data_IF_849669184851
#
_entry.id   IF_849669184851
#
_cell.length_a   1.000
_cell.length_b   1.000
_cell.length_c   1.000
_cell.angle_alpha   90.00
_cell.angle_beta   90.00
_cell.angle_gamma   90.00
#
_symmetry.space_group_name_H-M   'P 1'
#
loop_
_entity.id
_entity.type
_entity.pdbx_description
1 polymer ?
#
# COMPACT_ATOMS: atom_id res chain seq x y z
N UNK A 1 36.72 -17.18 52.33
CA UNK A 1 35.02 -16.60 52.94
C UNK A 1 35.34 -15.65 53.67
N UNK A 2 34.57 -14.43 52.91
CA UNK A 2 33.35 -14.73 51.43
C UNK A 2 32.70 -13.46 52.29
N UNK A 3 32.52 -12.45 50.57
CA UNK A 3 31.16 -11.96 50.62
C UNK A 3 31.30 -10.62 51.00
N UNK A 4 31.04 -9.36 50.61
CA UNK A 4 29.75 -9.13 49.32
C UNK A 4 30.22 -7.61 48.82
N UNK A 5 30.54 -7.36 47.92
CA UNK A 5 30.32 -5.61 47.22
C UNK A 5 29.10 -5.84 46.62
N UNK A 6 27.92 -5.37 47.56
CA UNK A 6 26.86 -5.32 46.91
C UNK A 6 25.87 -3.74 47.76
N UNK A 7 26.76 -2.51 47.08
CA UNK A 7 25.59 -1.86 47.50
C UNK A 7 26.15 -1.01 45.99
N UNK A 8 26.22 -0.95 44.65
CA UNK A 8 26.47 -0.30 43.52
C UNK A 8 25.88 -1.13 42.28
N UNK A 9 25.24 -1.59 41.52
CA UNK A 9 24.69 -1.89 40.64
C UNK A 9 23.42 -1.87 40.33
N UNK A 10 22.62 -1.83 41.10
CA UNK A 10 20.92 -1.79 41.04
C UNK A 10 20.34 -0.74 39.73
N UNK A 11 21.24 -0.43 39.09
CA UNK A 11 20.88 0.58 38.35
C UNK A 11 20.76 0.34 37.23
N UNK A 12 20.72 -0.89 36.50
CA UNK A 12 21.08 -1.29 34.87
C UNK A 12 19.56 -2.01 34.30
N UNK A 13 18.76 -1.93 35.22
CA UNK A 13 17.47 -2.14 34.44
C UNK A 13 16.72 -0.79 34.13
N UNK A 14 16.80 0.01 33.10
CA UNK A 14 16.60 0.61 31.75
C UNK A 14 15.86 -0.54 30.81
N UNK A 15 14.94 -1.34 31.32
CA UNK A 15 13.97 -2.02 30.60
C UNK A 15 13.78 -1.01 28.87
N UNK A 16 14.21 -1.45 27.93
CA UNK A 16 13.55 -0.95 26.81
C UNK A 16 12.12 -1.57 27.05
N UNK A 17 11.68 -1.15 27.46
CA UNK A 17 9.90 -1.13 27.28
C UNK A 17 10.36 -0.68 25.74
N UNK A 18 9.79 -1.13 24.75
CA UNK A 18 9.82 -1.06 23.08
C UNK A 18 8.27 -0.79 23.27
N UNK A 19 7.98 0.32 23.26
CA UNK A 19 6.64 1.05 23.62
C UNK A 19 6.13 0.53 22.05
N UNK A 20 5.53 -1.11 21.74
CA UNK A 20 4.73 -1.35 20.70
C UNK A 20 3.67 -0.37 20.98
N UNK A 21 3.35 0.57 20.60
CA UNK A 21 2.23 1.02 20.54
C UNK A 21 1.76 0.06 18.97
N UNK A 22 0.22 -0.31 19.84
CA UNK A 22 -0.44 -1.15 19.44
C UNK A 22 -1.17 -0.48 17.94
N UNK A 23 -1.09 -0.43 17.33
CA UNK A 23 -1.43 0.53 15.97
C UNK A 23 -2.66 -0.76 16.05
N UNK A 24 -4.13 0.39 16.62
CA UNK A 24 -5.13 -0.22 16.09
C UNK A 24 -5.50 -1.10 14.85
N UNK A 25 -5.30 -1.89 14.02
CA UNK A 25 -5.69 -2.45 12.64
C UNK A 25 -7.38 -1.60 12.34
N UNK A 26 -7.91 -1.37 11.28
CA UNK A 26 -9.09 -0.66 10.65
C UNK A 26 -9.90 -2.01 11.00
N UNK A 27 -10.81 -1.72 12.00
CA UNK A 27 -11.97 -2.27 11.89
C UNK A 27 -12.35 -3.13 11.68
N UNK A 28 -12.48 -5.08 11.43
CA UNK A 28 -13.14 -5.72 10.60
C UNK A 28 -12.05 -6.24 9.67
N UNK A 29 -10.39 -5.42 9.12
CA UNK A 29 -9.70 -5.75 8.44
C UNK A 29 -8.22 -6.28 9.06
N UNK A 30 -7.23 -6.89 8.92
CA UNK A 30 -6.27 -7.46 8.95
C UNK A 30 -4.97 -7.21 8.68
N UNK A 31 -3.94 -7.00 9.59
CA UNK A 31 -2.79 -6.08 9.28
C UNK A 31 -1.73 -7.28 8.92
N UNK A 32 -1.34 -7.10 7.97
CA UNK A 32 -0.09 -7.56 7.90
C UNK A 32 1.18 -6.97 7.90
N UNK A 33 1.89 -6.78 8.48
CA UNK A 33 2.91 -6.00 9.38
C UNK A 33 4.30 -7.16 9.29
N UNK A 34 4.41 -8.65 8.93
CA UNK A 34 5.56 -9.20 9.40
C UNK A 34 6.36 -9.13 7.69
N UNK A 35 6.01 -8.99 6.68
CA UNK A 35 5.97 -9.14 5.35
C UNK A 35 7.06 -7.59 4.75
N UNK A 36 7.73 -8.07 3.78
CA UNK A 36 8.69 -7.39 3.07
C UNK A 36 7.47 -5.83 2.62
N UNK A 37 6.35 -6.19 2.69
CA UNK A 37 5.27 -5.34 1.73
C UNK A 37 4.46 -5.04 2.94
N UNK A 38 4.38 -4.57 3.74
CA UNK A 38 2.88 -4.36 4.85
C UNK A 38 1.62 -4.03 4.59
N UNK A 39 0.43 -4.92 4.25
CA UNK A 39 -0.60 -4.96 3.66
C UNK A 39 -1.79 -4.72 4.79
N UNK A 40 -3.01 -3.57 4.60
CA UNK A 40 -4.11 -3.80 5.22
C UNK A 40 -5.10 -4.94 4.45
N UNK A 41 -5.32 -5.77 4.84
CA UNK A 41 -6.55 -6.60 4.52
C UNK A 41 -7.57 -6.43 4.66
N UNK A 42 -8.51 -5.94 4.02
CA UNK A 42 -10.08 -5.88 4.26
C UNK A 42 -10.72 -6.79 2.72
N UNK A 43 -10.31 -7.39 2.00
CA UNK A 43 -11.09 -8.31 1.06
C UNK A 43 -11.96 -9.02 1.65
N UNK A 44 -13.14 -9.30 0.82
CA UNK A 44 -14.36 -9.96 1.05
C UNK A 44 -15.07 -9.68 2.51
N UNK A 45 -14.78 -8.37 2.74
CA UNK A 45 -16.00 -7.43 3.88
C UNK A 45 -16.83 -7.13 4.00
N UNK A 46 -17.34 -7.34 2.45
CA UNK A 46 -18.25 -6.79 2.01
C UNK A 46 -18.69 -4.83 2.69
N UNK A 47 -17.64 -4.58 2.28
CA UNK A 47 -17.46 -3.08 2.53
C UNK A 47 -18.44 -2.18 1.29
N UNK A 48 -19.28 -1.06 1.84
CA UNK A 48 -19.61 -0.31 0.70
C UNK A 48 -19.22 1.04 0.71
N UNK A 49 -17.85 1.27 1.07
CA UNK A 49 -17.63 2.56 1.37
C UNK A 49 -16.10 2.48 1.16
N UNK A 50 -15.57 3.00 0.76
CA UNK A 50 -13.76 3.38 1.00
C UNK A 50 -13.24 3.66 2.59
N UNK A 51 -12.69 2.19 3.35
CA UNK A 51 -12.43 3.26 4.51
C UNK A 51 -11.07 4.59 4.88
N UNK A 52 -11.57 5.19 5.60
CA UNK A 52 -11.29 6.92 5.34
C UNK A 52 -10.68 6.72 7.04
N UNK A 53 -9.84 6.50 7.75
CA UNK A 53 -9.68 6.39 9.19
C UNK A 53 -8.80 8.01 9.60
N UNK A 54 -9.08 8.99 8.73
CA UNK A 54 -8.31 9.86 8.90
C UNK A 54 -8.41 10.40 10.41
N UNK A 55 -8.99 10.37 11.44
CA UNK A 55 -8.94 10.47 12.72
C UNK A 55 -7.43 9.66 13.58
N UNK A 56 -7.74 8.81 12.63
CA UNK A 56 -5.97 7.70 13.20
C UNK A 56 -5.08 7.13 11.89
N UNK A 57 -4.84 7.94 11.60
CA UNK A 57 -4.06 7.41 9.86
C UNK A 57 -2.94 6.35 10.20
N UNK A 58 -3.54 5.44 8.82
CA UNK A 58 -2.59 4.00 9.12
C UNK A 58 -1.07 3.87 8.23
N UNK A 59 -0.05 3.97 9.46
CA UNK A 59 1.37 4.39 8.72
C UNK A 59 1.91 2.92 8.53
N UNK A 60 2.76 3.00 7.78
CA UNK A 60 3.65 1.98 7.62
C UNK A 60 3.41 0.90 6.63
N UNK A 61 1.97 0.91 6.11
CA UNK A 61 1.71 -0.43 5.13
C UNK A 61 1.54 0.50 4.28
N UNK A 62 2.41 -0.67 2.76
CA UNK A 62 2.52 0.09 2.02
C UNK A 62 1.51 -0.42 0.66
N UNK A 63 -0.10 -0.67 1.17
CA UNK A 63 -0.72 -1.75 0.31
C UNK A 63 -1.91 -2.09 1.04
N UNK A 64 -3.15 -1.43 0.61
CA UNK A 64 -4.55 -1.82 0.80
C UNK A 64 -4.96 -2.79 -0.49
N UNK A 65 -5.47 -3.85 0.73
CA UNK A 65 -6.54 -4.61 -0.29
C UNK A 65 -8.04 -4.71 0.02
N UNK A 66 -8.43 -4.47 -0.90
CA UNK A 66 -10.28 -3.89 -0.90
C UNK A 66 -11.04 -4.59 -1.99
N UNK A 67 -9.83 -5.96 -2.41
CA UNK A 67 -10.70 -6.89 -3.53
C UNK A 67 -12.28 -7.31 -2.76
N UNK A 68 -13.04 -7.92 -4.20
CA UNK A 68 -14.07 -8.53 -3.46
C UNK A 68 -15.02 -8.01 -2.47
N UNK A 69 -15.59 -6.59 -2.48
CA UNK A 69 -16.19 -5.42 -1.82
C UNK A 69 -17.41 -5.21 -2.53
N UNK A 70 -17.77 -3.56 -2.29
CA UNK A 70 -19.05 -3.73 -3.15
C UNK A 70 -18.81 -1.85 -2.94
N UNK A 71 -17.39 -1.51 -2.96
CA UNK A 71 -17.38 -0.06 -3.13
C UNK A 71 -17.22 0.46 -4.47
N UNK A 72 -18.16 1.53 -3.91
CA UNK A 72 -18.46 2.48 -5.24
C UNK A 72 -17.67 3.62 -5.52
N UNK A 73 -17.64 4.86 -4.78
CA UNK A 73 -16.98 5.98 -4.95
C UNK A 73 -15.78 5.78 -4.35
N UNK A 74 -14.69 6.52 -4.97
CA UNK A 74 -13.15 6.71 -4.11
C UNK A 74 -12.89 7.72 -4.04
N UNK A 75 -12.35 7.88 -3.08
CA UNK A 75 -11.99 9.71 -2.74
C UNK A 75 -11.02 9.92 -3.12
N UNK A 76 -10.52 11.34 -3.06
CA UNK A 76 -9.46 12.52 -3.95
C UNK A 76 -8.01 11.70 -3.25
N UNK A 77 -6.89 11.24 -4.50
CA UNK A 77 -5.68 10.82 -3.14
C UNK A 77 -5.64 11.59 -2.48
N UNK A 78 -5.20 13.12 -2.22
CA UNK A 78 -4.98 13.72 -0.77
C UNK A 78 -5.65 13.03 0.13
N UNK A 79 -6.81 13.11 0.41
CA UNK A 79 -7.69 12.30 1.31
C UNK A 79 -7.22 11.11 1.72
N UNK A 80 -6.72 10.34 1.33
CA UNK A 80 -6.45 8.61 0.95
C UNK A 80 -4.95 8.92 1.53
N UNK A 81 -4.45 9.82 1.04
CA UNK A 81 -2.50 9.95 1.59
C UNK A 81 -2.53 10.42 3.15
N UNK A 82 -4.07 11.41 3.42
CA UNK A 82 -4.22 11.76 4.83
C UNK A 82 -4.17 10.42 5.49
N UNK A 83 -5.31 9.71 5.22
CA UNK A 83 -5.33 8.38 6.00
C UNK A 83 -4.61 7.01 5.89
N UNK A 84 -3.72 7.46 4.64
CA UNK A 84 -2.83 6.17 4.62
C UNK A 84 -1.76 6.60 4.38
N UNK A 85 -0.59 7.35 4.91
CA UNK A 85 0.66 8.34 4.42
C UNK A 85 1.56 7.40 3.56
N UNK A 86 2.14 5.98 3.82
CA UNK A 86 2.97 5.48 3.01
C UNK A 86 2.68 4.43 2.44
N UNK A 87 0.80 4.50 1.64
CA UNK A 87 0.88 3.63 0.54
C UNK A 87 0.81 4.27 -0.59
N UNK A 88 1.63 2.52 -1.03
CA UNK A 88 2.11 3.10 -2.66
C UNK A 88 0.77 2.50 -3.60
N UNK A 89 -0.13 1.53 -2.83
CA UNK A 89 -1.32 0.44 -4.55
C UNK A 89 -2.13 0.30 -3.33
N UNK A 90 -3.44 -0.33 -3.93
CA UNK A 90 -4.86 -0.32 -3.71
C UNK A 90 -5.48 -1.41 -4.81
N UNK A 91 -5.42 -2.57 -4.06
CA UNK A 91 -6.42 -3.62 -4.87
C UNK A 91 -7.87 -3.39 -4.99
N UNK A 92 -8.63 -3.23 -5.89
CA UNK A 92 -10.14 -2.86 -6.39
C UNK A 92 -10.75 -3.82 -6.57
N UNK A 93 -9.84 -5.05 -6.74
CA UNK A 93 -10.86 -5.97 -8.03
C UNK A 93 -12.04 -6.53 -7.28
N UNK A 94 -12.65 -6.74 -8.41
CA UNK A 94 -13.88 -7.68 -7.99
C UNK A 94 -14.74 -6.49 -7.22
N UNK A 95 -14.93 -5.52 -6.83
CA UNK A 95 -15.60 -4.24 -6.63
C UNK A 95 -16.53 -4.01 -8.07
N UNK A 96 -17.80 -4.67 -8.22
CA UNK A 96 -18.83 -4.55 -9.69
C UNK A 96 -18.92 -3.12 -10.35
N UNK A 97 -19.34 -2.51 -9.32
CA UNK A 97 -19.70 -1.07 -9.30
C UNK A 97 -19.14 0.21 -8.85
N UNK A 98 -17.41 -0.28 -9.08
CA UNK A 98 -16.62 0.75 -8.87
C UNK A 98 -16.69 2.17 -10.18
N UNK A 99 -16.77 3.22 -9.18
CA UNK A 99 -16.77 4.53 -10.52
C UNK A 99 -15.38 4.75 -11.19
N UNK A 100 -15.03 4.15 -12.26
CA UNK A 100 -13.70 4.49 -12.88
C UNK A 100 -13.53 5.57 -13.30
N UNK A 101 -14.53 6.97 -13.16
CA UNK A 101 -13.62 7.93 -13.24
C UNK A 101 -13.37 8.63 -11.92
N UNK A 102 -13.70 7.87 -10.88
CA UNK A 102 -13.12 8.66 -9.36
C UNK A 102 -11.98 8.24 -9.32
N UNK A 103 -11.36 6.87 -10.28
CA UNK A 103 -9.66 6.46 -10.04
C UNK A 103 -8.62 7.60 -10.34
N UNK A 104 -9.52 8.55 -11.52
CA UNK A 104 -7.99 9.77 -12.43
C UNK A 104 -7.44 10.37 -11.25
N UNK A 105 -8.28 10.51 -10.35
CA UNK A 105 -7.42 11.17 -8.76
C UNK A 105 -6.51 10.61 -8.27
N UNK A 106 -6.00 9.11 -8.52
CA UNK A 106 -5.18 8.65 -7.97
C UNK A 106 -4.12 7.98 -8.83
N UNK A 107 -4.36 8.32 -10.53
CA UNK A 107 -3.29 8.34 -11.04
C UNK A 107 -1.90 9.02 -11.10
N UNK A 108 -0.70 8.26 -10.91
CA UNK A 108 0.30 8.63 -11.06
C UNK A 108 1.06 9.24 -9.25
N UNK A 109 -0.02 8.86 -8.56
CA UNK A 109 -0.15 8.78 -7.08
C UNK A 109 0.10 8.03 -6.31
N UNK A 110 -1.26 6.72 -6.59
CA UNK A 110 -1.45 5.37 -6.13
C UNK A 110 -1.48 4.63 -7.10
N UNK A 111 -0.86 3.39 -7.23
CA UNK A 111 -0.83 2.50 -7.98
C UNK A 111 -2.08 1.51 -8.01
N UNK A 112 -3.59 1.44 -8.58
CA UNK A 112 -4.41 0.89 -8.73
C UNK A 112 -5.07 -0.36 -9.48
N UNK A 113 -4.79 -1.82 -8.88
CA UNK A 113 -5.62 -2.84 -9.55
C UNK A 113 -6.81 -2.62 -9.49
N UNK A 114 -7.65 -2.65 -10.85
CA UNK A 114 -9.40 -2.46 -10.80
C UNK A 114 -9.40 -3.16 -12.32
N UNK A 115 -10.81 -3.08 -12.20
CA UNK A 115 -11.36 -4.06 -13.87
C UNK A 115 -11.24 -2.56 -14.83
N UNK A 116 -11.06 -1.80 -14.13
CA UNK A 116 -11.33 -0.03 -14.75
C UNK A 116 -9.68 -0.27 -16.32
N UNK A 117 -8.80 -0.43 -15.37
CA UNK A 117 -7.60 -0.47 -15.99
C UNK A 117 -7.14 -1.92 -16.58
N UNK A 118 -7.56 -3.33 -15.83
CA UNK A 118 -7.38 -4.32 -16.25
C UNK A 118 -8.63 -5.20 -16.02
N UNK A 119 -9.48 -4.71 -17.22
CA UNK A 119 -11.26 -5.50 -17.60
C UNK A 119 -11.26 -6.98 -18.10
N UNK A 120 -9.97 -7.35 -18.29
CA UNK A 120 -9.99 -8.91 -18.71
C UNK A 120 -9.34 -9.72 -17.51
N UNK A 121 -8.87 -9.49 -16.60
CA UNK A 121 -8.28 -10.04 -15.87
C UNK A 121 -9.31 -10.84 -15.02
N UNK A 122 -9.09 -12.06 -14.29
CA UNK A 122 -10.00 -12.91 -14.03
C UNK A 122 -9.84 -12.87 -12.61
N UNK A 123 -11.64 -12.71 -11.96
CA UNK A 123 -12.08 -12.18 -10.34
C UNK A 123 -13.01 -13.72 -10.25
N UNK A 124 -12.21 -14.10 -8.75
CA UNK A 124 -12.79 -15.66 -8.13
C UNK A 124 -13.11 -14.33 -6.23
N UNK A 125 -13.95 -14.38 -6.53
CA UNK A 125 -14.42 -13.49 -5.07
C UNK A 125 -14.99 -15.10 -4.15
N UNK A 126 -14.83 -15.02 -3.18
CA UNK A 126 -15.07 -16.11 -2.05
C UNK A 126 -16.73 -15.89 -1.73
N UNK A 127 -17.27 -16.98 -2.37
CA UNK A 127 -19.08 -16.71 -2.59
C UNK A 127 -19.47 -17.21 -0.71
N UNK A 128 -20.12 -15.56 -0.07
CA UNK A 128 -20.39 -15.91 0.73
C UNK A 128 -21.51 -16.99 1.21
N UNK A 129 -21.80 -17.99 0.82
CA UNK A 129 -22.33 -18.75 1.18
C UNK A 129 -22.29 -20.46 2.34
N UNK A 130 -22.19 -19.79 3.15
CA UNK A 130 -22.41 -20.22 4.57
C UNK A 130 -20.89 -20.00 5.72
N UNK A 131 -20.19 -18.64 5.61
CA UNK A 131 -19.07 -18.69 5.96
C UNK A 131 -18.05 -19.12 6.46
N UNK A 132 -17.60 -20.22 5.85
CA UNK A 132 -16.42 -21.18 5.22
C UNK A 132 -15.89 -21.54 3.91
N UNK A 133 -15.28 -20.31 3.80
CA UNK A 133 -13.94 -20.03 2.77
C UNK A 133 -13.64 -21.32 2.63
N UNK A 134 -14.06 -22.51 1.66
CA UNK A 134 -13.84 -23.85 1.62
C UNK A 134 -12.37 -24.25 1.54
N UNK A 135 -12.08 -24.71 2.31
CA UNK A 135 -10.74 -25.21 3.37
C UNK A 135 -9.51 -25.85 1.89
N UNK A 136 -10.18 -26.05 0.80
CA UNK A 136 -9.72 -26.30 -0.42
C UNK A 136 -8.69 -25.42 -1.48
N UNK A 137 -9.57 -23.91 -1.02
CA UNK A 137 -8.53 -22.89 -1.78
C UNK A 137 -7.05 -22.61 -0.70
N UNK A 138 -6.95 -23.08 0.33
CA UNK A 138 -5.52 -22.95 1.22
C UNK A 138 -4.50 -23.46 -0.29
N UNK A 139 -4.42 -23.22 -1.26
CA UNK A 139 -3.02 -23.50 -2.78
C UNK A 139 -2.35 -21.90 -2.48
N UNK A 140 -1.40 -21.51 -1.40
CA UNK A 140 -0.19 -20.62 -1.54
C UNK A 140 -0.32 -19.42 -2.19
N UNK A 141 -1.00 -18.69 -2.60
CA UNK A 141 -1.46 -17.39 -3.47
C UNK A 141 -3.17 -17.13 -3.77
N UNK A 142 -4.07 -16.92 -2.65
CA UNK A 142 -5.07 -16.10 -3.50
C UNK A 142 -5.34 -14.97 -4.51
N UNK A 143 -6.43 -14.76 -4.59
CA UNK A 143 -6.34 -13.72 -5.17
C UNK A 143 -6.20 -12.46 -4.95
N UNK A 144 -6.28 -11.64 -3.73
CA UNK A 144 -5.21 -10.81 -2.85
C UNK A 144 -3.95 -10.90 -2.98
N UNK A 145 -3.60 -12.19 -3.14
CA UNK A 145 -1.92 -12.35 -3.04
C UNK A 145 -1.84 -12.11 -4.03
N UNK A 146 -2.14 -12.18 -5.35
CA UNK A 146 -1.65 -12.28 -6.71
C UNK A 146 -1.70 -10.62 -6.98
N UNK A 147 -2.93 -10.11 -6.41
CA UNK A 147 -3.52 -8.63 -6.79
C UNK A 147 -1.99 -7.95 -6.46
N UNK A 148 -1.71 -8.18 -5.02
CA UNK A 148 -0.89 -7.62 -3.93
C UNK A 148 0.72 -7.73 -4.77
N UNK A 149 0.83 -9.02 -5.05
CA UNK A 149 1.96 -9.11 -5.84
C UNK A 149 2.35 -8.51 -7.31
N UNK A 150 0.91 -8.28 -7.97
CA UNK A 150 1.03 -7.42 -8.80
C UNK A 150 0.93 -5.76 -8.99
N UNK A 151 1.07 -5.69 -7.72
CA UNK A 151 0.80 -4.15 -7.08
C UNK A 151 2.28 -4.20 -6.57
N UNK A 152 3.01 -4.83 -6.19
CA UNK A 152 4.34 -4.82 -6.08
C UNK A 152 5.24 -4.79 -7.38
N UNK A 153 4.78 -5.06 -8.08
CA UNK A 153 5.31 -5.55 -9.74
C UNK A 153 5.39 -4.08 -10.36
N UNK A 154 4.34 -3.46 -10.21
CA UNK A 154 3.78 -1.81 -10.55
C UNK A 154 4.77 -0.96 -9.75
N UNK A 155 5.14 -1.03 -8.53
CA UNK A 155 5.57 -0.11 -8.06
C UNK A 155 6.86 -0.22 -8.28
N UNK A 156 7.56 -1.87 -8.55
CA UNK A 156 8.90 -1.27 -8.32
C UNK A 156 8.96 -1.20 -10.00
N UNK A 157 8.42 -1.24 -11.16
CA UNK A 157 8.70 -0.25 -12.26
C UNK A 157 8.42 1.18 -11.77
N UNK A 158 7.99 1.30 -11.77
CA UNK A 158 7.64 2.86 -11.15
C UNK A 158 9.05 3.48 -10.35
N UNK A 159 9.11 3.07 -9.55
CA UNK A 159 10.66 3.15 -8.64
C UNK A 159 11.70 2.84 -9.79
N UNK A 160 11.83 1.96 -10.85
CA UNK A 160 13.02 1.80 -11.56
C UNK A 160 13.18 3.21 -12.92
N UNK A 161 11.84 3.09 -13.21
CA UNK A 161 11.18 4.73 -13.72
C UNK A 161 12.08 5.74 -13.17
N UNK A 162 11.73 6.25 -11.85
CA UNK A 162 11.73 6.99 -11.39
C UNK A 162 13.54 7.07 -10.90
N UNK A 163 14.17 6.32 -11.21
CA UNK A 163 15.12 6.16 -10.92
C UNK A 163 16.18 6.43 -12.46
N UNK A 164 15.59 6.04 -13.37
CA UNK A 164 15.66 6.49 -14.55
C UNK A 164 15.69 8.08 -15.28
N UNK A 165 14.89 8.59 -14.22
CA UNK A 165 14.63 9.97 -14.46
C UNK A 165 15.58 10.82 -13.75
N UNK A 166 16.96 10.33 -14.40
CA UNK A 166 17.88 11.35 -13.92
C UNK A 166 17.98 12.97 -13.76
N UNK A 167 17.00 13.77 -13.12
CA UNK A 167 17.02 14.86 -13.56
C UNK A 167 18.05 16.15 -13.85
N UNK A 168 19.12 15.64 -12.94
CA UNK A 168 20.40 16.08 -13.27
C UNK A 168 20.77 16.19 -14.51
N UNK A 169 20.72 14.63 -15.10
CA UNK A 169 21.25 14.61 -16.24
C UNK A 169 19.98 14.94 -17.46
N UNK A 170 19.02 15.27 -16.89
CA UNK A 170 17.47 15.88 -17.71
C UNK A 170 18.15 17.32 -18.19
N UNK A 171 18.27 18.13 -17.12
CA UNK A 171 18.13 19.49 -16.99
C UNK A 171 20.05 19.90 -17.44
N UNK A 172 20.74 19.16 -17.76
CA UNK A 172 22.47 19.05 -18.16
C UNK A 172 21.99 18.77 -19.71
N UNK A 173 21.36 17.79 -20.70
CA UNK A 173 20.97 17.73 -21.56
C UNK A 173 20.31 18.82 -22.12
N UNK A 174 19.28 19.44 -21.47
CA UNK A 174 18.30 20.89 -21.65
C UNK A 174 19.57 22.03 -21.86
N UNK A 175 20.13 22.31 -20.75
CA UNK A 175 21.57 23.02 -20.76
C UNK A 175 22.34 23.21 -22.11
N UNK A 176 22.62 21.83 -22.32
CA UNK A 176 23.47 21.82 -23.26
C UNK A 176 22.67 22.23 -24.45
N UNK A 177 21.55 22.03 -25.00
CA UNK A 177 20.73 22.50 -26.27
C UNK A 177 20.36 23.76 -26.43
N UNK A 178 20.11 24.28 -25.45
CA UNK A 178 19.69 25.73 -25.19
C UNK A 178 21.52 26.68 -25.69
N UNK A 179 22.47 26.28 -24.62
CA UNK A 179 24.03 26.37 -25.15
C UNK A 179 24.29 26.88 -27.02
N UNK A 180 23.83 25.09 -27.77
CA UNK A 180 24.29 24.83 -28.91
C UNK A 180 23.14 26.08 -29.78
N UNK A 181 22.06 26.15 -29.18
CA UNK A 181 21.32 27.02 -29.98
C UNK A 181 21.57 28.23 -29.81
N UNK A 182 21.97 28.48 -28.59
CA UNK A 182 22.97 30.04 -28.97
C UNK A 182 24.07 30.16 -29.55
N UNK A 183 24.55 29.59 -29.57
CA UNK A 183 26.53 29.36 -30.50
C UNK A 183 25.75 29.19 -32.34
N UNK A 184 24.66 28.95 -32.49
CA UNK A 184 24.04 29.02 -33.82
C UNK A 184 23.60 30.15 -34.68
N UNK A 185 23.28 31.19 -33.52
CA UNK A 185 22.90 32.60 -33.62
C UNK A 185 23.71 33.31 -33.53
N UNK A 186 25.31 33.01 -33.08
CA UNK A 186 25.95 34.59 -33.19
C UNK A 186 26.92 33.55 -34.48
#
# INVERSE_FOLDING_TARGET
MGWSLQATALLALFSLASASTIHSCLNGCECDTGTRNPTIRCDNKNMTHFPLPIANPQHQFNFLALSCNSIVNIPDATLIQQAYPDLHGIDFMGNPNINCSSLQSLEGKIATLSRCNYPLDPVHCLSAVNGQASDKQKSSCDQTCRSIKKLEELWDQIKKIAKQIDIENYLNVFAKALNDFAKKRT
#
